data_IF_095768968316
#
_entry.id   IF_095768968316
#
_cell.length_a   1.000
_cell.length_b   1.000
_cell.length_c   1.000
_cell.angle_alpha   90.00
_cell.angle_beta   90.00
_cell.angle_gamma   90.00
#
_symmetry.space_group_name_H-M   'P 1'
#
loop_
_entity.id
_entity.type
_entity.pdbx_description
1 polymer ?
#
# COMPACT_ATOMS: atom_id res chain seq x y z
N UNK A 1 -5.85 -27.04 49.96
CA UNK A 1 -5.58 -25.62 49.59
C UNK A 1 -3.87 -25.64 48.91
N UNK A 2 -4.19 -26.04 47.51
CA UNK A 2 -4.51 -25.22 46.19
C UNK A 2 -3.60 -23.79 45.94
N UNK A 3 -2.60 -24.15 44.77
CA UNK A 3 -1.83 -23.54 43.98
C UNK A 3 -1.55 -24.18 42.94
N UNK A 4 -1.76 -23.66 41.76
CA UNK A 4 -1.96 -24.00 40.13
C UNK A 4 -0.37 -23.88 39.70
N UNK A 5 -0.43 -25.53 38.88
CA UNK A 5 0.86 -25.46 38.08
C UNK A 5 0.98 -23.72 37.29
N UNK A 6 2.10 -23.83 36.92
CA UNK A 6 2.22 -22.55 35.87
C UNK A 6 1.73 -23.25 34.44
N UNK A 7 1.03 -22.92 34.42
CA UNK A 7 0.34 -22.74 32.35
C UNK A 7 1.20 -22.02 31.66
N UNK A 8 1.70 -22.51 30.88
CA UNK A 8 2.46 -22.25 29.64
C UNK A 8 1.71 -20.94 28.79
N UNK A 9 2.42 -19.69 29.31
CA UNK A 9 2.15 -18.53 28.94
C UNK A 9 2.76 -18.80 27.25
N UNK A 10 3.58 -19.63 26.66
CA UNK A 10 3.92 -19.48 25.29
C UNK A 10 2.93 -20.29 24.74
N UNK A 11 1.53 -20.41 24.81
CA UNK A 11 0.38 -20.65 24.18
C UNK A 11 -0.90 -20.04 24.27
N UNK A 12 -0.94 -18.73 25.13
CA UNK A 12 -1.57 -17.70 24.79
C UNK A 12 -0.92 -16.78 23.53
N UNK A 13 -0.05 -16.28 23.84
CA UNK A 13 0.64 -15.50 22.97
C UNK A 13 0.55 -15.93 21.30
N UNK A 14 0.20 -17.29 21.27
CA UNK A 14 0.16 -17.86 19.78
C UNK A 14 -1.28 -17.60 19.46
N UNK A 15 -2.29 -17.02 19.73
CA UNK A 15 -3.60 -17.17 19.89
C UNK A 15 -4.34 -15.31 19.27
N UNK A 16 -3.04 -14.51 19.59
CA UNK A 16 -3.34 -13.15 18.69
C UNK A 16 -2.75 -13.58 17.28
N UNK A 17 -3.57 -13.62 16.30
CA UNK A 17 -3.60 -13.25 14.95
C UNK A 17 -2.55 -13.95 14.24
N UNK A 18 -3.10 -15.17 12.98
CA UNK A 18 -2.09 -15.37 12.19
C UNK A 18 -1.74 -14.10 11.10
N UNK A 19 -0.39 -13.29 11.73
CA UNK A 19 0.14 -12.61 10.55
C UNK A 19 0.90 -13.85 10.04
N UNK A 20 0.22 -13.73 8.35
CA UNK A 20 0.50 -14.63 7.57
C UNK A 20 1.99 -14.66 7.87
N UNK A 21 2.68 -16.06 7.97
CA UNK A 21 4.20 -16.04 8.24
C UNK A 21 4.73 -15.97 6.77
N UNK A 22 5.07 -15.01 6.80
CA UNK A 22 5.94 -14.41 5.06
C UNK A 22 7.62 -14.76 5.66
N UNK A 23 8.60 -15.10 4.98
CA UNK A 23 9.87 -15.05 4.64
C UNK A 23 10.58 -14.01 4.28
N UNK A 24 10.29 -13.08 5.26
CA UNK A 24 10.88 -11.96 5.83
C UNK A 24 12.24 -11.38 4.53
N UNK A 25 12.20 -10.92 3.50
CA UNK A 25 13.36 -10.20 2.70
C UNK A 25 13.68 -8.99 2.53
N UNK A 26 13.05 -8.27 3.53
CA UNK A 26 13.41 -6.61 3.45
C UNK A 26 12.42 -6.16 4.54
N UNK A 27 12.62 -5.53 5.49
CA UNK A 27 12.22 -4.44 6.04
C UNK A 27 12.58 -3.00 6.20
N UNK A 28 11.35 -1.96 5.82
CA UNK A 28 11.70 -0.65 5.85
C UNK A 28 11.28 -0.29 7.12
N UNK A 29 12.09 1.05 7.88
CA UNK A 29 12.38 1.42 9.13
C UNK A 29 11.74 2.93 8.98
N UNK A 30 10.69 3.40 9.25
CA UNK A 30 10.68 4.85 8.96
C UNK A 30 9.98 5.13 10.88
N UNK A 31 10.54 6.89 10.48
CA UNK A 31 9.93 7.31 12.18
C UNK A 31 9.51 8.98 11.71
N UNK A 32 8.10 8.94 12.28
CA UNK A 32 7.56 10.30 12.17
C UNK A 32 7.64 10.82 13.52
N UNK A 33 7.72 12.04 13.44
CA UNK A 33 7.98 13.49 14.27
C UNK A 33 6.35 14.03 14.31
N UNK A 34 5.53 14.40 15.31
CA UNK A 34 4.59 14.95 15.14
C UNK A 34 3.33 15.10 14.87
N UNK A 35 3.27 13.35 14.49
CA UNK A 35 2.24 13.15 13.58
C UNK A 35 1.85 13.71 12.28
N UNK A 36 0.91 14.02 12.02
CA UNK A 36 0.16 14.49 10.23
C UNK A 36 0.81 15.97 10.34
N UNK A 37 1.63 16.56 11.00
CA UNK A 37 2.08 17.66 10.56
C UNK A 37 3.26 17.83 11.62
N UNK A 38 4.29 17.50 10.59
CA UNK A 38 5.62 16.82 11.57
C UNK A 38 7.00 16.53 10.08
N UNK A 39 7.36 15.82 10.48
CA UNK A 39 8.58 15.22 9.62
C UNK A 39 8.67 13.36 9.88
N UNK A 40 8.55 12.31 8.64
CA UNK A 40 8.37 11.37 8.66
C UNK A 40 10.16 11.13 7.73
N UNK A 41 10.88 10.41 8.14
CA UNK A 41 12.49 9.66 7.49
C UNK A 41 12.76 8.37 7.64
N UNK A 42 13.42 7.83 6.79
CA UNK A 42 13.27 6.64 7.06
C UNK A 42 15.00 6.27 8.07
N UNK A 43 14.95 5.45 8.30
CA UNK A 43 16.36 4.95 8.68
C UNK A 43 17.43 5.32 8.54
N UNK A 44 17.90 4.32 6.86
CA UNK A 44 18.45 4.91 5.91
C UNK A 44 19.00 6.12 5.54
N UNK A 45 17.62 6.95 5.12
CA UNK A 45 17.78 8.78 5.30
C UNK A 45 17.27 8.86 3.68
N UNK A 46 17.00 7.54 2.56
CA UNK A 46 16.56 7.54 1.82
C UNK A 46 15.06 8.54 1.44
N UNK A 47 14.33 8.46 2.44
CA UNK A 47 13.08 9.53 2.32
C UNK A 47 12.95 10.49 3.98
N UNK A 48 12.66 11.47 3.06
CA UNK A 48 12.90 12.04 4.67
C UNK A 48 12.29 13.44 4.10
N UNK A 49 11.06 13.55 4.67
CA UNK A 49 9.77 14.50 4.26
C UNK A 49 9.17 15.22 5.13
N UNK A 50 8.94 16.70 4.98
CA UNK A 50 7.74 17.39 5.88
C UNK A 50 6.41 16.76 5.49
N UNK A 51 5.65 16.79 6.13
CA UNK A 51 4.50 15.90 6.12
C UNK A 51 3.49 16.85 6.93
N UNK A 52 2.15 17.51 6.23
CA UNK A 52 1.33 18.54 6.60
C UNK A 52 0.32 18.45 6.32
N UNK A 53 -1.30 18.64 7.60
CA UNK A 53 -2.63 18.28 6.47
C UNK A 53 -2.96 19.09 5.12
N UNK A 54 -3.41 18.36 4.37
CA UNK A 54 -3.76 19.01 2.99
C UNK A 54 -4.81 20.13 3.40
N UNK A 55 -4.48 20.96 2.43
CA UNK A 55 -5.69 22.51 2.82
C UNK A 55 -7.19 21.92 2.67
N UNK A 56 -7.66 21.08 1.96
CA UNK A 56 -8.92 20.42 1.97
C UNK A 56 -9.02 19.29 3.53
N UNK A 57 -7.87 19.09 4.61
CA UNK A 57 -8.26 19.08 5.78
C UNK A 57 -8.04 19.98 6.65
N UNK A 58 -8.04 21.34 6.61
CA UNK A 58 -7.97 22.70 7.33
C UNK A 58 -6.00 22.80 7.50
N UNK A 59 -5.06 22.23 6.71
CA UNK A 59 -3.83 22.43 7.05
C UNK A 59 -2.90 23.31 6.29
N UNK A 60 -1.95 23.72 6.30
CA UNK A 60 -1.25 24.31 5.26
C UNK A 60 -0.72 23.98 4.01
N UNK A 61 -0.60 22.77 3.92
CA UNK A 61 -0.85 22.03 2.32
C UNK A 61 0.73 22.25 2.26
N UNK A 62 1.73 22.33 2.57
CA UNK A 62 3.28 22.86 2.25
C UNK A 62 4.01 21.61 2.32
N UNK A 63 4.17 20.25 3.10
CA UNK A 63 4.66 19.52 3.15
C UNK A 63 4.03 18.10 2.32
N UNK A 64 4.23 17.22 1.73
CA UNK A 64 3.43 15.97 1.36
C UNK A 64 2.48 15.22 2.54
N UNK A 65 2.01 14.42 2.54
CA UNK A 65 0.77 13.70 3.35
C UNK A 65 0.25 12.10 3.80
N UNK A 66 0.05 11.58 4.59
CA UNK A 66 0.14 10.58 4.80
C UNK A 66 -0.74 9.35 3.23
N UNK A 67 -1.54 10.28 2.70
CA UNK A 67 -2.28 9.95 1.54
C UNK A 67 -1.56 10.09 -0.01
N UNK A 68 -0.61 10.69 -0.08
CA UNK A 68 0.20 10.77 -0.56
C UNK A 68 1.47 9.68 -1.18
N UNK A 69 2.09 9.70 0.47
CA UNK A 69 2.93 8.25 0.45
C UNK A 69 1.97 7.38 0.23
N UNK A 70 0.92 6.74 0.57
CA UNK A 70 0.11 6.06 0.38
C UNK A 70 0.24 5.81 -1.34
N UNK A 71 0.01 6.62 -2.00
CA UNK A 71 -0.31 7.01 -3.36
C UNK A 71 0.66 6.32 -3.97
N UNK A 72 2.00 6.89 -3.43
CA UNK A 72 3.18 6.76 -3.92
C UNK A 72 3.91 5.23 -3.97
N UNK A 73 3.66 4.72 -2.88
CA UNK A 73 3.96 3.49 -2.57
C UNK A 73 2.99 2.38 -3.25
N UNK A 74 2.19 2.72 -3.28
CA UNK A 74 1.27 1.87 -4.02
C UNK A 74 1.21 1.86 -5.73
N UNK A 75 1.29 3.09 -5.86
CA UNK A 75 2.16 3.40 -7.77
C UNK A 75 3.29 2.26 -7.86
N UNK A 76 4.47 2.59 -7.70
CA UNK A 76 5.55 1.76 -7.19
C UNK A 76 5.23 0.32 -7.12
N UNK A 77 4.63 -0.31 -5.89
CA UNK A 77 4.50 -1.47 -5.86
C UNK A 77 3.70 -2.23 -6.87
N UNK A 78 2.47 -1.06 -7.28
CA UNK A 78 1.41 -1.66 -8.91
C UNK A 78 2.09 -2.06 -9.85
N UNK A 79 2.74 -0.68 -10.14
CA UNK A 79 4.16 -1.01 -11.40
C UNK A 79 5.03 -2.16 -11.36
N UNK A 80 5.56 -2.37 -10.26
CA UNK A 80 6.18 -3.61 -10.05
C UNK A 80 5.69 -4.83 -10.40
N UNK A 81 4.37 -5.46 -9.68
CA UNK A 81 3.48 -5.96 -10.36
C UNK A 81 3.10 -6.53 -11.55
N UNK A 82 2.84 -5.52 -12.42
CA UNK A 82 2.55 -5.40 -13.50
C UNK A 82 4.18 -5.76 -14.41
N UNK A 83 5.08 -5.52 -13.88
CA UNK A 83 5.97 -6.16 -14.58
C UNK A 83 6.22 -7.26 -14.25
N UNK A 84 6.50 -7.68 -13.21
CA UNK A 84 5.96 -9.64 -12.76
C UNK A 84 5.01 -10.20 -13.88
N UNK A 85 4.10 -10.14 -13.76
CA UNK A 85 2.92 -10.81 -14.73
C UNK A 85 3.69 -10.62 -16.33
N UNK A 86 3.50 -9.15 -16.37
CA UNK A 86 4.33 -9.12 -17.76
C UNK A 86 5.53 -9.97 -18.22
N UNK A 87 6.43 -10.29 -17.76
CA UNK A 87 7.43 -11.34 -17.91
C UNK A 87 7.24 -12.10 -17.82
N UNK A 88 6.44 -13.24 -16.93
CA UNK A 88 5.25 -14.21 -17.02
C UNK A 88 4.99 -14.38 -18.11
N UNK A 89 4.26 -13.86 -18.45
CA UNK A 89 3.45 -13.82 -19.66
C UNK A 89 4.23 -13.35 -21.18
N UNK A 90 5.44 -13.31 -21.02
CA UNK A 90 6.18 -12.76 -22.12
C UNK A 90 5.98 -11.46 -22.70
N UNK A 91 5.59 -10.47 -22.58
CA UNK A 91 4.53 -9.34 -23.05
C UNK A 91 5.41 -8.01 -22.43
N UNK A 92 5.89 -7.50 -23.27
CA UNK A 92 6.52 -5.86 -23.57
C UNK A 92 5.58 -5.26 -23.02
N UNK A 93 6.11 -4.25 -21.73
CA UNK A 93 5.34 -3.13 -21.12
C UNK A 93 6.05 -2.07 -21.05
N UNK A 94 7.21 -1.85 -22.43
CA UNK A 94 7.80 -0.96 -21.96
C UNK A 94 7.22 0.68 -22.28
N UNK A 95 7.58 1.38 -21.43
CA UNK A 95 6.98 2.90 -21.55
C UNK A 95 5.45 3.12 -20.56
N UNK A 96 5.18 1.65 -19.71
CA UNK A 96 3.99 1.35 -19.13
C UNK A 96 4.06 2.52 -18.15
N UNK A 97 3.56 2.71 -17.44
CA UNK A 97 2.48 3.83 -16.39
C UNK A 97 1.80 3.19 -15.44
N UNK A 98 1.84 3.37 -13.73
CA UNK A 98 0.88 3.22 -12.91
C UNK A 98 0.91 4.73 -12.52
N UNK A 99 -0.73 4.92 -12.21
CA UNK A 99 -1.23 5.89 -11.49
C UNK A 99 -1.88 5.31 -9.90
N UNK A 100 -1.59 6.10 -9.10
CA UNK A 100 -2.84 5.91 -7.59
C UNK A 100 -3.20 7.23 -7.17
N UNK A 101 -4.66 7.16 -7.33
CA UNK A 101 -5.13 8.37 -7.07
C UNK A 101 -5.91 7.62 -5.69
N UNK A 102 -5.67 8.01 -4.52
CA UNK A 102 -5.73 7.94 -2.86
C UNK A 102 -6.80 9.28 -2.81
N UNK A 103 -7.73 8.96 -2.16
CA UNK A 103 -9.18 9.68 -1.67
C UNK A 103 -8.72 8.91 -0.26
N UNK A 104 -9.48 10.37 0.87
CA UNK A 104 -9.35 10.36 1.97
C UNK A 104 -10.93 10.93 2.39
N UNK A 105 -11.84 10.18 3.35
CA UNK A 105 -12.84 10.90 4.02
C UNK A 105 -13.49 10.04 4.92
N UNK A 106 -14.44 10.67 5.59
CA UNK A 106 -15.34 9.96 6.80
C UNK A 106 -16.62 9.26 5.97
N UNK A 107 -16.31 8.10 6.96
CA UNK A 107 -17.21 6.58 6.85
C UNK A 107 -17.75 6.65 8.24
N UNK A 108 -18.81 5.50 8.28
CA UNK A 108 -19.30 5.35 9.10
C UNK A 108 -18.66 4.55 10.64
N UNK A 109 -17.04 4.51 10.48
CA UNK A 109 -16.45 4.02 11.33
C UNK A 109 -15.41 4.89 11.93
N UNK A 110 -15.07 6.54 11.04
CA UNK A 110 -14.37 7.41 11.08
C UNK A 110 -13.67 7.79 9.58
N UNK A 111 -12.38 7.66 9.54
CA UNK A 111 -12.11 7.85 8.33
C UNK A 111 -11.47 6.80 7.96
N UNK A 112 -11.96 6.91 6.46
CA UNK A 112 -11.33 5.92 5.61
C UNK A 112 -10.31 6.08 4.59
N UNK A 113 -10.08 5.26 3.62
CA UNK A 113 -9.12 5.77 2.25
C UNK A 113 -10.26 4.89 1.31
N UNK A 114 -9.93 5.39 -0.13
CA UNK A 114 -10.23 4.43 -1.29
C UNK A 114 -9.06 5.01 -2.49
N UNK A 115 -8.89 3.50 -3.22
CA UNK A 115 -8.03 4.08 -4.37
C UNK A 115 -8.66 3.40 -5.48
N UNK A 116 -7.98 4.29 -6.66
CA UNK A 116 -8.20 4.31 -7.84
C UNK A 116 -6.74 3.96 -8.74
N UNK A 117 -6.71 2.89 -9.48
CA UNK A 117 -5.41 2.71 -10.23
C UNK A 117 -5.46 2.48 -11.78
N UNK A 118 -4.83 3.15 -12.36
CA UNK A 118 -5.23 3.61 -13.77
C UNK A 118 -3.53 2.98 -14.38
N UNK A 119 -3.53 2.06 -14.98
CA UNK A 119 -2.54 2.08 -15.91
C UNK A 119 -2.41 1.86 -17.30
N UNK A 120 -1.46 2.68 -17.93
CA UNK A 120 -1.16 3.22 -19.64
C UNK A 120 -0.06 1.92 -19.36
N UNK A 121 -0.78 1.02 -20.53
CA UNK A 121 0.29 0.11 -21.70
C UNK A 121 0.13 0.18 -22.52
N UNK A 122 0.83 1.61 -23.27
CA UNK A 122 1.42 1.26 -24.87
C UNK A 122 1.51 0.54 -25.86
N UNK A 123 1.95 -0.76 -25.54
CA UNK A 123 2.74 -1.86 -26.37
C UNK A 123 1.45 -2.81 -26.75
N UNK A 124 0.13 -2.67 -26.07
CA UNK A 124 -0.76 -3.76 -25.88
C UNK A 124 -1.80 -2.78 -26.30
N UNK A 125 -3.03 -3.80 -27.28
CA UNK A 125 -4.47 -3.18 -27.34
C UNK A 125 -5.18 -2.94 -25.56
N UNK A 126 -6.24 -2.50 -25.75
CA UNK A 126 -7.04 -2.35 -24.07
C UNK A 126 -7.52 -3.64 -23.59
N UNK A 127 -7.75 -4.53 -24.62
CA UNK A 127 -8.30 -5.75 -23.68
C UNK A 127 -6.56 -6.47 -23.20
N UNK A 128 -5.90 -6.61 -23.12
CA UNK A 128 -5.01 -7.13 -23.03
C UNK A 128 -4.42 -6.39 -21.99
N UNK A 129 -4.18 -5.14 -22.31
CA UNK A 129 -3.28 -3.96 -20.76
C UNK A 129 -5.15 -4.46 -19.89
N UNK A 130 -5.92 -4.57 -19.77
CA UNK A 130 -6.84 -4.58 -18.52
C UNK A 130 -6.28 -6.20 -18.00
N UNK A 131 -6.40 -7.27 -18.87
CA UNK A 131 -6.19 -8.31 -18.41
C UNK A 131 -4.71 -8.42 -17.58
N UNK A 132 -3.71 -7.95 -17.78
CA UNK A 132 -2.34 -7.62 -17.17
C UNK A 132 -2.74 -6.69 -15.84
N UNK A 133 -3.09 -5.75 -15.84
CA UNK A 133 -3.81 -4.87 -14.85
C UNK A 133 -4.75 -5.67 -13.67
N UNK A 134 -5.61 -6.51 -13.86
CA UNK A 134 -6.07 -7.49 -13.53
C UNK A 134 -5.65 -8.76 -12.48
N UNK A 135 -4.84 -8.62 -13.31
CA UNK A 135 -3.49 -9.95 -13.09
C UNK A 135 -2.34 -9.14 -11.86
N UNK A 136 -1.76 -8.15 -12.20
CA UNK A 136 -1.25 -7.12 -11.56
C UNK A 136 -2.00 -7.43 -9.91
N UNK A 137 -2.86 -6.77 -9.83
CA UNK A 137 -4.03 -6.61 -8.81
C UNK A 137 -3.66 -7.83 -8.11
N UNK A 138 -4.19 -8.91 -8.53
CA UNK A 138 -3.95 -10.16 -7.88
C UNK A 138 -2.93 -10.41 -6.79
N UNK A 139 -1.34 -9.91 -7.74
CA UNK A 139 0.18 -10.39 -6.93
C UNK A 139 0.64 -9.10 -6.01
N UNK A 140 0.71 -7.81 -6.49
CA UNK A 140 0.62 -6.38 -5.68
C UNK A 140 0.26 -6.63 -4.48
N UNK A 141 1.53 -6.38 -3.58
CA UNK A 141 1.50 -6.80 -2.20
C UNK A 141 0.44 -5.67 -1.20
N UNK A 142 0.49 -4.32 -2.06
CA UNK A 142 -0.24 -3.53 -1.71
C UNK A 142 -1.74 -3.81 -1.99
N UNK A 143 -2.22 -4.06 -2.70
CA UNK A 143 -3.05 -4.68 -3.06
C UNK A 143 -3.89 -5.79 -2.14
N UNK A 144 -2.82 -6.81 -1.98
CA UNK A 144 -3.38 -7.76 -0.85
C UNK A 144 -3.92 -7.49 0.31
N UNK A 145 -2.47 -6.61 1.26
CA UNK A 145 -3.34 -5.97 2.23
C UNK A 145 -4.45 -5.09 2.13
N UNK A 146 -4.85 -4.29 1.69
CA UNK A 146 -6.15 -3.68 1.17
C UNK A 146 -7.26 -4.38 0.87
N UNK A 147 -7.10 -5.48 0.42
CA UNK A 147 -8.04 -6.21 -0.25
C UNK A 147 -9.43 -6.71 0.97
N UNK A 148 -10.43 -6.45 0.71
CA UNK A 148 -11.72 -6.34 1.63
C UNK A 148 -11.81 -5.25 2.78
N UNK A 149 -10.62 -4.10 2.71
CA UNK A 149 -10.97 -3.32 3.82
C UNK A 149 -11.16 -1.99 3.65
N UNK A 150 -10.78 -1.76 2.31
CA UNK A 150 -11.06 -0.73 1.02
C UNK A 150 -11.78 -1.05 0.00
N UNK A 151 -12.26 0.29 -0.25
CA UNK A 151 -12.74 0.49 -2.24
C UNK A 151 -11.10 0.37 -2.69
N UNK A 152 -10.79 -0.60 -3.53
CA UNK A 152 -10.07 -0.34 -4.84
C UNK A 152 -10.26 -0.44 -6.03
N UNK A 153 -10.29 0.06 -6.97
CA UNK A 153 -10.53 0.48 -7.92
C UNK A 153 -9.63 -0.19 -9.27
N UNK A 154 -9.28 -1.00 -10.06
CA UNK A 154 -7.91 -0.88 -11.15
C UNK A 154 -8.71 -0.72 -12.74
N UNK A 155 -7.57 -0.47 -13.81
CA UNK A 155 -8.17 -0.24 -14.74
C UNK A 155 -7.01 0.39 -15.67
N UNK A 156 -6.92 -0.10 -16.91
CA UNK A 156 -6.25 0.09 -17.76
C UNK A 156 -6.47 1.42 -18.67
N UNK A 157 -5.58 1.97 -18.91
CA UNK A 157 -6.09 3.46 -19.30
C UNK A 157 -5.81 3.76 -21.49
#
# INVERSE_FOLDING_TARGET
MGASPAGNRYQEEKLFMAIQQSDVKYTAVATAENGRDGRVATDDGQLDVVVNPPKEMGGNGAGTNPEQLFAAGYAACFQGALGVVARNEKVDITGSLVTAEVGIGQNDEGFGIIVAIKATIPTVDAAKAQELVDKAHQVCPYSKATRGNIEVTVSAA
#
